data_IF_900335048449
#
_entry.id   IF_900335048449
#
_cell.length_a   1.000
_cell.length_b   1.000
_cell.length_c   1.000
_cell.angle_alpha   90.00
_cell.angle_beta   90.00
_cell.angle_gamma   90.00
#
_symmetry.space_group_name_H-M   'P 1'
#
loop_
_entity.id
_entity.type
_entity.pdbx_description
1 polymer ?
#
# COMPACT_ATOMS: atom_id res chain seq x y z
N UNK A 1 13.89 -13.73 26.80
CA UNK A 1 14.11 -13.31 25.32
C UNK A 1 15.00 -12.38 24.67
N UNK A 2 15.57 -12.44 23.80
CA UNK A 2 16.61 -11.17 23.39
C UNK A 2 15.90 -10.29 22.66
N UNK A 3 16.26 -8.86 22.48
CA UNK A 3 15.64 -8.12 21.05
C UNK A 3 15.79 -8.50 19.80
N UNK A 4 16.70 -9.59 19.42
CA UNK A 4 16.63 -10.00 17.68
C UNK A 4 16.29 -11.66 17.75
N UNK A 5 16.09 -11.86 18.68
CA UNK A 5 14.97 -13.47 18.89
C UNK A 5 13.74 -12.52 18.82
N UNK A 6 13.30 -11.48 19.48
CA UNK A 6 11.59 -11.25 19.51
C UNK A 6 11.30 -10.39 17.77
N UNK A 7 12.49 -9.30 17.08
CA UNK A 7 12.52 -8.92 15.61
C UNK A 7 12.38 -10.28 15.09
N UNK A 8 13.01 -11.35 15.40
CA UNK A 8 12.36 -12.73 14.19
C UNK A 8 11.68 -13.07 14.36
N UNK A 9 10.99 -12.80 15.33
CA UNK A 9 9.66 -13.79 15.28
C UNK A 9 8.44 -12.82 14.83
N UNK A 10 8.65 -11.31 15.19
CA UNK A 10 7.75 -10.37 14.64
C UNK A 10 8.10 -10.57 13.20
N UNK A 11 9.41 -10.91 12.47
CA UNK A 11 9.27 -10.81 10.95
C UNK A 11 8.37 -12.27 10.76
N UNK A 12 8.68 -12.95 11.43
CA UNK A 12 8.01 -14.51 11.18
C UNK A 12 6.55 -14.27 11.06
N UNK A 13 6.07 -13.58 12.35
CA UNK A 13 4.16 -13.54 12.15
C UNK A 13 3.84 -12.71 10.74
N UNK A 14 4.90 -11.34 10.93
CA UNK A 14 4.40 -10.87 9.41
C UNK A 14 4.71 -11.88 8.15
N UNK A 15 5.33 -12.22 7.60
CA UNK A 15 5.49 -13.33 6.74
C UNK A 15 4.55 -14.52 6.34
N UNK A 16 3.92 -14.71 7.41
CA UNK A 16 3.00 -16.00 8.02
C UNK A 16 1.45 -14.78 7.46
N UNK A 17 1.48 -14.42 8.01
CA UNK A 17 -0.01 -12.81 7.61
C UNK A 17 -0.33 -12.23 6.33
N UNK A 18 1.13 -12.30 5.86
CA UNK A 18 0.84 -11.75 3.85
C UNK A 18 1.05 -13.01 3.47
N UNK A 19 1.34 -14.12 4.15
CA UNK A 19 1.20 -15.32 2.97
C UNK A 19 -0.43 -15.44 2.73
N UNK A 20 -1.01 -15.59 4.28
CA UNK A 20 -2.46 -16.25 4.60
C UNK A 20 -3.14 -15.26 3.51
N UNK A 21 -2.55 -13.59 3.67
CA UNK A 21 -3.30 -12.44 2.98
C UNK A 21 -3.62 -12.90 1.22
N UNK A 22 -2.14 -13.57 0.98
CA UNK A 22 -2.57 -13.40 -0.28
C UNK A 22 -3.02 -14.96 -0.80
N UNK A 23 -3.78 -16.02 0.33
CA UNK A 23 -3.72 -17.06 -0.48
C UNK A 23 -5.20 -16.90 -0.03
N UNK A 24 -5.33 -16.16 0.88
CA UNK A 24 -7.44 -15.61 1.34
C UNK A 24 -7.83 -14.89 -0.44
N UNK A 25 -6.33 -14.09 -1.06
CA UNK A 25 -6.82 -13.21 -2.21
C UNK A 25 -7.11 -14.26 -3.42
N UNK A 26 -6.14 -15.60 -3.28
CA UNK A 26 -6.38 -16.39 -4.66
C UNK A 26 -7.67 -17.27 -4.14
N UNK A 27 -8.59 -16.83 -3.21
CA UNK A 27 -9.55 -18.01 -2.86
C UNK A 27 -9.47 -18.91 -1.96
N UNK A 28 -8.39 -18.83 -1.50
CA UNK A 28 -8.17 -20.64 -0.61
C UNK A 28 -7.74 -19.95 0.96
N UNK A 29 -9.16 -19.70 1.46
CA UNK A 29 -9.69 -18.88 2.80
C UNK A 29 -9.07 -19.72 3.90
N UNK A 30 -9.53 -20.80 3.59
CA UNK A 30 -9.73 -22.32 4.64
C UNK A 30 -8.54 -22.68 5.13
N UNK A 31 -7.84 -23.00 3.97
CA UNK A 31 -6.38 -23.24 4.27
C UNK A 31 -5.34 -22.29 5.07
N UNK A 32 -5.51 -20.62 4.19
CA UNK A 32 -4.99 -19.55 4.73
C UNK A 32 -4.88 -19.66 6.45
N UNK A 33 -6.17 -19.78 6.48
CA UNK A 33 -6.70 -19.56 8.28
C UNK A 33 -6.32 -20.54 8.67
N UNK A 34 -6.37 -21.89 8.63
CA UNK A 34 -5.24 -23.24 9.19
C UNK A 34 -3.93 -22.99 9.80
N UNK A 35 -3.37 -22.28 8.38
CA UNK A 35 -2.14 -22.20 8.52
C UNK A 35 -1.46 -21.23 9.14
N UNK A 36 -2.17 -19.91 8.75
CA UNK A 36 -2.24 -18.65 9.84
C UNK A 36 -1.96 -18.68 11.03
N UNK A 37 -3.45 -19.63 11.98
CA UNK A 37 -3.59 -20.46 13.39
C UNK A 37 -2.12 -20.71 13.91
N UNK A 38 -1.80 -21.61 13.36
CA UNK A 38 -0.88 -22.62 13.41
C UNK A 38 0.30 -21.64 13.86
N UNK A 39 0.78 -20.76 12.94
CA UNK A 39 2.27 -20.21 12.98
C UNK A 39 1.48 -19.18 14.27
N UNK A 40 0.89 -18.36 14.31
CA UNK A 40 0.30 -17.66 15.26
C UNK A 40 0.64 -17.96 16.61
N UNK A 41 0.13 -19.42 16.88
CA UNK A 41 0.08 -20.30 18.15
C UNK A 41 1.29 -21.02 18.38
N UNK A 42 2.44 -21.03 17.19
CA UNK A 42 4.15 -21.24 17.69
C UNK A 42 4.42 -20.01 17.75
N UNK A 43 4.12 -18.57 17.44
CA UNK A 43 4.76 -17.93 17.74
C UNK A 43 4.19 -16.90 19.22
N UNK A 44 3.31 -17.21 19.61
CA UNK A 44 2.97 -17.19 21.18
C UNK A 44 3.67 -18.25 21.81
N UNK A 45 4.05 -19.28 21.98
CA UNK A 45 4.52 -20.31 22.93
C UNK A 45 6.06 -19.72 22.62
N UNK A 46 6.15 -19.36 21.56
CA UNK A 46 8.03 -18.55 21.35
C UNK A 46 8.06 -17.63 21.83
N UNK A 47 7.25 -16.23 22.03
CA UNK A 47 7.12 -15.48 23.12
C UNK A 47 7.07 -15.95 24.68
N UNK A 48 5.71 -16.59 25.26
CA UNK A 48 6.01 -16.82 26.46
C UNK A 48 6.89 -17.65 26.85
N UNK A 49 7.70 -18.56 26.21
CA UNK A 49 8.97 -18.87 26.57
C UNK A 49 10.20 -18.16 26.50
N UNK A 50 9.90 -17.19 26.06
CA UNK A 50 10.84 -16.13 26.31
C UNK A 50 11.12 -15.33 27.49
N UNK A 51 9.91 -15.42 28.00
CA UNK A 51 9.27 -14.72 29.25
C UNK A 51 8.63 -13.11 29.02
N UNK A 52 7.89 -13.22 28.01
CA UNK A 52 7.12 -11.92 27.25
C UNK A 52 6.30 -12.05 27.84
N UNK A 53 5.35 -11.51 28.91
CA UNK A 53 4.20 -10.82 29.77
C UNK A 53 2.70 -11.02 28.43
N UNK A 54 1.30 -11.72 28.59
CA UNK A 54 0.75 -11.14 27.81
C UNK A 54 1.15 -11.67 26.03
N UNK A 55 1.86 -12.62 26.12
CA UNK A 55 2.37 -12.87 24.60
C UNK A 55 1.22 -13.05 23.37
N UNK A 56 -0.32 -13.93 23.63
CA UNK A 56 -1.03 -13.98 22.85
C UNK A 56 -1.50 -12.71 22.42
N UNK A 57 -2.15 -11.37 23.28
CA UNK A 57 -2.27 -10.08 22.89
C UNK A 57 -0.97 -9.36 22.09
N UNK A 58 -0.12 -9.60 22.27
CA UNK A 58 1.04 -9.04 21.33
C UNK A 58 0.94 -9.58 19.81
N UNK A 59 0.55 -11.31 19.81
CA UNK A 59 0.89 -11.48 18.72
C UNK A 59 -0.59 -10.98 17.87
N UNK A 60 -1.18 -11.31 18.08
CA UNK A 60 -3.14 -10.28 18.05
C UNK A 60 -2.62 -8.89 17.42
N UNK A 61 -2.07 -8.46 18.48
CA UNK A 61 -1.78 -6.68 17.37
C UNK A 61 -0.80 -7.10 16.63
N UNK A 62 0.61 -7.60 16.57
CA UNK A 62 1.03 -8.04 15.26
C UNK A 62 0.39 -8.32 14.04
N UNK A 63 -0.61 -9.38 14.44
CA UNK A 63 -1.79 -9.82 13.52
C UNK A 63 -2.30 -8.59 12.65
N UNK A 64 -3.01 -7.83 13.82
CA UNK A 64 -3.81 -6.53 13.28
C UNK A 64 -2.98 -6.18 12.59
N UNK A 65 -1.40 -5.23 12.37
CA UNK A 65 -1.25 -4.50 12.14
C UNK A 65 -0.27 -4.52 10.75
N UNK A 66 -0.07 -5.96 10.62
CA UNK A 66 0.77 -6.48 9.30
C UNK A 66 -0.56 -6.67 8.63
N UNK A 67 -2.30 -7.36 8.69
CA UNK A 67 -3.16 -7.38 8.19
C UNK A 67 -3.64 -6.17 7.54
N UNK A 68 -3.58 -5.22 8.56
CA UNK A 68 -3.66 -3.39 7.96
C UNK A 68 -2.76 -3.31 7.04
N UNK A 69 -1.64 -3.68 7.10
CA UNK A 69 -0.59 -3.28 6.29
C UNK A 69 -0.68 -3.98 4.93
N UNK A 70 -1.13 -5.06 4.93
CA UNK A 70 -1.28 -6.09 3.72
C UNK A 70 -2.31 -5.52 3.00
N UNK A 71 -3.56 -5.09 3.53
CA UNK A 71 -4.54 -4.62 2.69
C UNK A 71 -4.34 -3.15 2.02
N UNK A 72 -3.46 -2.55 2.80
CA UNK A 72 -2.94 -1.17 2.58
C UNK A 72 -2.06 -1.44 0.87
N UNK A 73 -1.22 -2.17 1.09
CA UNK A 73 -0.28 -3.02 -0.07
C UNK A 73 -0.77 -2.93 -1.14
N UNK A 74 -2.37 -4.25 -0.81
CA UNK A 74 -2.82 -4.45 -1.95
C UNK A 74 -3.77 -2.84 -2.53
N UNK A 75 -4.04 -2.18 -1.86
CA UNK A 75 -5.18 -1.17 -2.57
C UNK A 75 -3.88 -0.21 -3.46
N UNK A 76 -2.61 -0.28 -2.37
CA UNK A 76 -1.29 0.94 -3.46
C UNK A 76 -1.29 -0.05 -4.86
N UNK A 77 -0.98 -1.31 -4.47
CA UNK A 77 -1.06 -2.12 -5.87
C UNK A 77 -1.92 -1.59 -6.72
N UNK A 78 -2.62 -2.24 -6.44
CA UNK A 78 -4.28 -2.11 -7.84
C UNK A 78 -4.40 -0.67 -7.89
N UNK A 79 -4.64 0.52 -7.45
CA UNK A 79 -3.97 1.92 -7.81
C UNK A 79 -3.03 2.07 -8.61
N UNK A 80 -1.93 1.45 -8.83
CA UNK A 80 -0.52 1.54 -9.69
C UNK A 80 -0.39 0.91 -10.58
N UNK A 81 -1.22 0.07 -10.21
CA UNK A 81 -1.68 -0.90 -11.75
C UNK A 81 -2.57 -0.50 -12.71
N UNK A 82 -3.64 0.21 -12.04
CA UNK A 82 -4.60 1.06 -13.00
C UNK A 82 -4.15 2.04 -13.48
N UNK A 83 -3.50 2.82 -13.24
CA UNK A 83 -2.19 3.70 -13.49
C UNK A 83 -1.62 3.84 -14.61
N UNK A 84 -0.97 2.10 -14.35
CA UNK A 84 0.03 2.04 -15.39
C UNK A 84 -0.27 1.37 -16.58
N UNK A 85 -1.82 0.80 -16.67
CA UNK A 85 -2.94 0.30 -17.78
C UNK A 85 -3.71 1.61 -18.58
N UNK A 86 -3.49 2.74 -17.64
CA UNK A 86 -4.14 3.85 -18.36
C UNK A 86 -3.16 4.48 -19.19
N UNK A 87 -2.60 3.98 -19.91
CA UNK A 87 -1.47 4.52 -21.15
C UNK A 87 -2.70 5.93 -21.54
N UNK A 88 -2.24 6.61 -22.03
CA UNK A 88 -3.24 7.59 -23.28
C UNK A 88 -3.86 7.42 -24.13
N UNK A 89 -4.88 7.14 -23.54
CA UNK A 89 -5.92 6.97 -25.35
C UNK A 89 -5.79 8.41 -25.84
N UNK A 90 -4.96 7.24 -27.45
CA UNK A 90 -4.84 8.57 -28.42
C UNK A 90 -6.27 9.31 -28.47
N UNK A 91 -5.99 10.67 -28.69
CA UNK A 91 -7.64 11.53 -28.66
C UNK A 91 -7.81 11.11 -29.93
N UNK A 92 -9.39 10.29 -29.97
CA UNK A 92 -9.87 9.84 -31.13
C UNK A 92 -10.17 11.05 -31.51
N UNK A 93 -10.27 11.97 -32.51
CA UNK A 93 -10.51 12.90 -32.67
C UNK A 93 -12.04 12.61 -33.38
N UNK A 94 -13.12 12.62 -32.21
CA UNK A 94 -14.51 12.52 -32.64
C UNK A 94 -14.85 14.19 -33.73
N UNK A 95 -14.60 13.83 -34.91
CA UNK A 95 -14.89 13.86 -36.32
C UNK A 95 -16.67 14.68 -35.89
N UNK A 96 -16.81 15.24 -34.88
CA UNK A 96 -18.42 15.96 -35.02
C UNK A 96 -18.49 16.64 -36.45
N UNK A 97 -18.62 15.95 -37.48
CA UNK A 97 -19.78 17.11 -37.64
C UNK A 97 -20.34 18.11 -37.31
N UNK A 98 -19.77 19.23 -37.14
CA UNK A 98 -20.18 20.15 -36.69
C UNK A 98 -21.61 21.23 -37.80
N UNK A 99 -22.34 21.05 -37.59
CA UNK A 99 -23.77 22.08 -38.24
C UNK A 99 -22.75 23.66 -37.64
N UNK A 100 -22.78 24.32 -39.19
CA UNK A 100 -22.43 25.92 -39.24
C UNK A 100 -23.33 26.20 -38.30
N UNK A 101 -22.64 27.03 -37.40
CA UNK A 101 -23.76 28.04 -36.40
C UNK A 101 -22.98 29.00 -36.40
N UNK A 102 -23.00 30.22 -36.61
CA UNK A 102 -22.17 31.54 -36.62
C UNK A 102 -21.47 31.70 -35.17
N UNK A 103 -19.84 31.68 -34.81
CA UNK A 103 -19.15 31.45 -33.76
C UNK A 103 -19.28 32.48 -32.73
N UNK A 104 -20.20 32.34 -31.66
CA UNK A 104 -20.38 32.95 -30.47
C UNK A 104 -19.13 32.91 -29.63
N UNK A 105 -18.44 34.09 -29.20
CA UNK A 105 -17.24 34.42 -28.65
C UNK A 105 -16.79 33.49 -27.09
N UNK A 106 -15.91 32.67 -27.44
CA UNK A 106 -15.50 31.78 -26.00
C UNK A 106 -15.15 32.37 -25.33
N UNK A 107 -15.50 32.41 -23.70
CA UNK A 107 -15.09 32.51 -22.36
C UNK A 107 -14.87 30.99 -22.14
N UNK A 108 -13.58 30.91 -22.38
CA UNK A 108 -13.10 29.68 -21.41
C UNK A 108 -13.02 30.29 -20.24
N UNK A 109 -13.52 29.71 -19.14
CA UNK A 109 -13.28 29.80 -17.90
C UNK A 109 -11.81 29.04 -17.47
N UNK A 110 -10.83 30.42 -17.51
CA UNK A 110 -9.34 30.09 -16.70
C UNK A 110 -9.39 30.05 -15.94
N UNK A 111 -10.01 28.87 -15.00
CA UNK A 111 -9.71 28.51 -13.70
C UNK A 111 -8.20 28.64 -13.46
N UNK A 112 -7.70 29.67 -12.88
CA UNK A 112 -6.11 29.45 -12.33
C UNK A 112 -6.33 28.78 -11.50
N UNK A 113 -5.13 27.79 -11.59
CA UNK A 113 -4.63 26.71 -10.39
C UNK A 113 -4.56 27.29 -9.32
N UNK A 114 -4.47 27.38 -8.29
CA UNK A 114 -4.51 27.85 -6.49
C UNK A 114 -3.02 28.15 -6.51
N UNK A 115 -2.46 29.12 -6.25
CA UNK A 115 -1.05 29.30 -6.34
C UNK A 115 -0.40 28.60 -4.95
N UNK A 116 0.40 27.57 -4.87
CA UNK A 116 1.15 26.28 -4.45
C UNK A 116 0.51 25.39 -4.95
N UNK A 117 -0.20 24.99 -5.25
CA UNK A 117 -0.60 23.49 -6.06
C UNK A 117 0.58 23.07 -6.35
N UNK A 118 1.78 23.60 -7.17
CA UNK A 118 2.87 23.16 -7.86
C UNK A 118 3.49 23.32 -7.34
N UNK A 119 3.74 24.14 -6.04
CA UNK A 119 4.87 23.65 -5.05
C UNK A 119 4.71 22.50 -3.56
N UNK A 120 3.10 22.34 -3.53
CA UNK A 120 3.00 21.09 -2.44
C UNK A 120 3.09 19.86 -3.61
N UNK A 121 3.03 19.56 -4.67
CA UNK A 121 3.46 18.82 -5.06
C UNK A 121 5.16 18.53 -5.78
N UNK A 122 5.53 19.72 -5.72
CA UNK A 122 7.15 19.40 -5.57
C UNK A 122 7.95 19.36 -4.50
N UNK A 123 7.06 19.37 -3.24
CA UNK A 123 7.37 18.81 -1.84
C UNK A 123 7.46 17.66 -1.86
N UNK A 124 6.62 17.05 -2.37
CA UNK A 124 5.94 15.82 -2.08
C UNK A 124 7.10 14.99 -2.82
N UNK A 125 7.54 15.11 -4.03
CA UNK A 125 8.48 14.65 -4.79
C UNK A 125 10.16 14.89 -4.79
N UNK A 126 10.00 15.94 -3.94
CA UNK A 126 11.46 16.38 -3.77
C UNK A 126 12.15 15.17 -2.09
N UNK A 127 10.68 14.89 -1.27
CA UNK A 127 11.31 14.20 -0.12
C UNK A 127 12.06 12.57 -0.15
N UNK A 128 11.66 12.21 -1.89
CA UNK A 128 12.26 11.11 -1.77
C UNK A 128 13.59 10.80 -2.49
N UNK A 129 14.16 12.00 -2.40
CA UNK A 129 16.23 11.37 -2.68
C UNK A 129 16.27 11.70 -1.48
N UNK A 130 17.77 10.72 -1.36
CA UNK A 130 18.62 9.89 -0.71
C UNK A 130 19.31 10.76 -0.60
N UNK A 131 19.73 11.57 0.61
CA UNK A 131 21.01 12.40 1.20
C UNK A 131 22.21 12.15 0.24
N UNK A 132 22.82 12.03 -0.38
CA UNK A 132 24.21 11.97 -0.83
C UNK A 132 25.06 12.50 0.26
N UNK A 133 25.13 11.32 1.16
CA UNK A 133 26.57 11.65 2.61
C UNK A 133 27.76 12.15 1.16
N UNK A 134 28.14 13.07 1.63
CA UNK A 134 29.50 13.91 1.23
C UNK A 134 30.44 12.76 2.12
N UNK A 135 31.84 12.71 1.95
CA UNK A 135 32.66 12.97 2.22
C UNK A 135 33.57 11.63 2.74
N UNK A 136 35.01 12.10 2.97
CA UNK A 136 36.26 12.64 3.04
C UNK A 136 36.26 13.08 1.38
#
# INVERSE_FOLDING_TARGET
>A
MNTNELDQLRRVVREAVFRAGRLRRDGRGSAADESLASELITAQAGLASGGTPDAASLVHQWRRDDEAAFALAVLISELVGERLHASPTPHRKLTVEQPELPPLPATSPTVAPPPGLADLLDGLFTEERPAKRGAP
#
